data_IF_049087869333
#
_entry.id   IF_049087869333
#
_cell.length_a   1.000
_cell.length_b   1.000
_cell.length_c   1.000
_cell.angle_alpha   90.00
_cell.angle_beta   90.00
_cell.angle_gamma   90.00
#
_symmetry.space_group_name_H-M   'P 1'
#
loop_
_entity.id
_entity.type
_entity.pdbx_description
1 polymer ?
#
# COMPACT_ATOMS: atom_id res chain seq x y z
N UNK A 1 -46.84 53.15 -23.67
CA UNK A 1 -47.13 51.85 -23.92
C UNK A 1 -45.66 50.97 -24.00
N UNK A 2 -44.98 50.66 -23.59
CA UNK A 2 -44.08 49.72 -23.52
C UNK A 2 -42.92 49.10 -22.10
N UNK A 3 -43.63 48.00 -21.57
CA UNK A 3 -42.63 46.82 -21.81
C UNK A 3 -41.34 47.09 -21.34
N UNK A 4 -40.76 46.25 -20.26
CA UNK A 4 -40.43 45.32 -19.67
C UNK A 4 -39.98 45.53 -18.10
N UNK A 5 -40.14 44.77 -17.49
CA UNK A 5 -39.44 43.42 -16.47
C UNK A 5 -39.45 41.98 -16.97
N UNK A 6 -38.91 41.35 -16.80
CA UNK A 6 -37.80 40.97 -15.87
C UNK A 6 -36.51 40.26 -16.11
N UNK A 7 -35.33 40.20 -15.64
CA UNK A 7 -34.99 39.20 -15.06
C UNK A 7 -33.67 38.54 -14.40
N UNK A 8 -33.06 37.43 -13.71
CA UNK A 8 -32.17 37.81 -12.28
C UNK A 8 -31.33 37.16 -12.78
N UNK A 9 -29.83 37.13 -12.77
CA UNK A 9 -28.74 36.13 -12.47
C UNK A 9 -27.48 36.91 -11.80
N UNK A 10 -26.84 36.42 -10.55
CA UNK A 10 -26.46 34.97 -10.72
C UNK A 10 -26.05 34.86 -9.31
N UNK A 11 -26.72 33.52 -8.80
CA UNK A 11 -25.98 32.84 -7.53
C UNK A 11 -24.56 32.44 -8.00
N UNK A 12 -23.51 32.58 -6.50
CA UNK A 12 -22.13 32.71 -6.65
C UNK A 12 -22.13 31.17 -7.05
N UNK A 13 -21.63 30.11 -7.97
CA UNK A 13 -21.11 29.24 -7.79
C UNK A 13 -19.46 29.17 -7.77
N UNK A 14 -19.45 28.87 -6.37
CA UNK A 14 -17.71 28.46 -6.27
C UNK A 14 -16.76 27.69 -7.09
N UNK A 15 -15.56 28.09 -6.92
CA UNK A 15 -14.78 28.16 -8.23
C UNK A 15 -14.73 26.79 -8.54
N UNK A 16 -13.97 26.07 -9.05
CA UNK A 16 -13.67 24.48 -9.14
C UNK A 16 -12.72 24.15 -8.31
N UNK A 17 -11.74 25.17 -8.02
CA UNK A 17 -10.83 25.35 -6.59
C UNK A 17 -11.08 24.84 -5.67
N UNK A 18 -12.36 26.45 -4.99
CA UNK A 18 -12.66 25.88 -3.91
C UNK A 18 -13.77 24.63 -3.37
N UNK A 19 -14.18 23.82 -4.75
CA UNK A 19 -14.52 22.93 -4.85
C UNK A 19 -13.66 21.96 -3.78
N UNK A 20 -12.51 21.90 -4.45
CA UNK A 20 -11.29 20.65 -4.31
C UNK A 20 -10.89 21.03 -3.06
N UNK A 21 -10.44 22.24 -2.56
CA UNK A 21 -10.28 22.49 -0.96
C UNK A 21 -11.18 22.04 -0.04
N UNK A 22 -12.58 22.31 -0.33
CA UNK A 22 -13.17 21.69 0.44
C UNK A 22 -13.52 19.71 0.63
N UNK A 23 -13.69 19.43 -0.61
CA UNK A 23 -13.40 17.93 -0.85
C UNK A 23 -12.09 17.22 0.14
N UNK A 24 -10.75 18.29 0.08
CA UNK A 24 -9.82 18.08 0.37
C UNK A 24 -9.40 18.00 2.39
N UNK A 25 -10.54 19.11 2.47
CA UNK A 25 -10.28 19.17 4.04
C UNK A 25 -11.35 18.37 5.20
N UNK A 26 -12.92 18.33 4.13
CA UNK A 26 -13.07 17.38 4.59
C UNK A 26 -12.77 15.59 4.61
N UNK A 27 -12.18 15.39 3.47
CA UNK A 27 -11.12 13.92 3.46
C UNK A 27 -10.18 13.89 4.42
N UNK A 28 -9.25 14.93 4.97
CA UNK A 28 -7.96 15.14 6.13
C UNK A 28 -8.65 14.98 7.50
N UNK A 29 -9.57 14.93 7.25
CA UNK A 29 -10.67 15.07 8.90
C UNK A 29 -10.99 13.51 9.05
N UNK A 30 -12.06 13.00 7.87
CA UNK A 30 -11.78 11.81 7.93
C UNK A 30 -10.95 10.72 8.03
N UNK A 31 -9.49 10.84 7.55
CA UNK A 31 -8.45 10.82 7.63
C UNK A 31 -7.67 10.65 8.88
N UNK A 32 -7.71 11.37 10.32
CA UNK A 32 -7.61 11.91 10.98
C UNK A 32 -8.32 11.16 12.42
N UNK A 33 -9.70 11.14 11.41
CA UNK A 33 -10.69 10.02 12.31
C UNK A 33 -10.19 8.34 12.52
N UNK A 34 -9.94 8.12 11.21
CA UNK A 34 -9.07 7.12 10.72
C UNK A 34 -7.81 6.81 11.54
N UNK A 35 -6.86 7.24 11.99
CA UNK A 35 -5.47 6.80 12.16
C UNK A 35 -6.10 7.05 13.92
N UNK A 36 -7.15 7.83 14.57
CA UNK A 36 -7.20 7.98 15.84
C UNK A 36 -8.09 6.35 16.25
N UNK A 37 -8.89 5.65 15.23
CA UNK A 37 -9.63 4.41 15.93
C UNK A 37 -8.82 3.27 15.09
N UNK A 38 -7.61 3.68 14.44
CA UNK A 38 -6.46 2.53 14.22
C UNK A 38 -5.41 2.63 16.10
N UNK A 39 -5.13 3.36 15.90
CA UNK A 39 -4.49 4.06 17.30
C UNK A 39 -5.02 3.14 18.16
N UNK A 40 -6.19 3.15 18.49
CA UNK A 40 -6.74 2.31 19.17
C UNK A 40 -6.38 0.88 19.89
N UNK A 41 -6.56 0.70 18.56
CA UNK A 41 -6.40 -0.78 18.24
C UNK A 41 -4.72 -1.18 18.13
N UNK A 42 -4.20 -0.43 17.66
CA UNK A 42 -2.38 -0.72 17.36
C UNK A 42 -1.69 0.24 17.73
N UNK A 43 -0.60 -0.37 18.82
CA UNK A 43 -0.02 0.67 19.85
C UNK A 43 1.35 1.04 19.13
N UNK A 44 2.26 2.01 18.98
CA UNK A 44 3.45 1.77 18.97
C UNK A 44 3.75 1.78 17.45
N UNK A 45 2.89 1.66 16.57
CA UNK A 45 3.50 1.34 14.95
C UNK A 45 2.93 2.79 14.45
N UNK A 46 2.47 3.96 14.94
CA UNK A 46 2.01 5.24 14.11
C UNK A 46 2.87 4.69 12.67
N UNK A 47 3.43 5.01 12.19
CA UNK A 47 4.52 5.09 11.07
C UNK A 47 4.07 4.22 10.17
N UNK A 48 4.09 2.27 10.87
CA UNK A 48 3.48 1.20 10.16
C UNK A 48 2.09 1.23 9.29
N UNK A 49 0.79 2.02 10.23
CA UNK A 49 -0.35 2.84 10.06
C UNK A 49 -0.56 3.58 9.34
N UNK A 50 0.35 4.77 9.43
CA UNK A 50 0.70 5.81 8.62
C UNK A 50 0.96 5.38 6.70
N UNK A 51 1.75 4.41 6.90
CA UNK A 51 2.34 3.97 5.27
C UNK A 51 1.35 2.78 5.01
N UNK A 52 0.41 2.01 5.60
CA UNK A 52 -0.63 1.62 5.16
C UNK A 52 -1.55 2.41 4.77
N UNK A 53 -2.09 3.56 5.67
CA UNK A 53 -3.26 4.02 4.77
C UNK A 53 -2.51 4.69 3.55
N UNK A 54 -1.43 5.50 3.39
CA UNK A 54 -0.54 5.81 2.19
C UNK A 54 -0.85 4.83 1.32
N UNK A 55 -0.62 3.94 1.52
CA UNK A 55 -0.96 2.45 0.62
C UNK A 55 -2.35 2.62 -0.59
N UNK A 56 -3.05 2.57 0.66
CA UNK A 56 -4.30 2.33 0.20
C UNK A 56 -5.01 3.64 -0.28
N UNK A 57 -4.47 4.76 0.02
CA UNK A 57 -5.18 6.52 -0.42
C UNK A 57 -4.37 6.05 -2.15
N UNK A 58 -3.05 5.43 -2.28
CA UNK A 58 -2.42 5.41 -3.28
C UNK A 58 -3.12 4.73 -4.16
N UNK A 59 -3.85 3.85 -3.95
CA UNK A 59 -4.65 2.91 -4.94
C UNK A 59 -3.70 0.90 -5.36
N UNK A 60 -2.82 1.42 -3.84
CA UNK A 60 -1.39 0.26 -4.46
C UNK A 60 -1.41 -0.87 -3.65
N UNK A 61 -0.60 -1.58 -3.44
CA UNK A 61 -0.55 -2.45 -2.61
C UNK A 61 1.24 -2.59 -1.46
N UNK A 62 0.93 -3.12 -0.18
CA UNK A 62 2.28 -3.03 0.46
C UNK A 62 2.56 -4.27 0.75
N UNK A 63 4.30 -4.22 1.21
CA UNK A 63 4.76 -5.36 1.45
C UNK A 63 5.67 -4.74 3.09
N UNK A 64 4.94 -5.78 4.04
CA UNK A 64 5.16 -5.80 5.43
C UNK A 64 6.03 -6.60 6.12
N UNK A 65 7.69 -5.97 5.86
CA UNK A 65 8.54 -6.88 6.70
C UNK A 65 8.38 -6.68 7.89
N UNK A 66 8.52 -7.90 8.85
CA UNK A 66 8.88 -7.48 10.08
C UNK A 66 9.38 -9.22 10.75
N UNK A 67 9.14 -9.58 12.20
CA UNK A 67 9.05 -10.58 12.87
C UNK A 67 7.82 -10.92 13.07
N UNK A 68 7.72 -12.08 13.58
CA UNK A 68 6.24 -13.00 14.19
C UNK A 68 5.48 -11.98 15.15
N UNK A 69 4.35 -11.83 15.20
CA UNK A 69 4.04 -11.47 16.19
C UNK A 69 4.10 -9.35 16.91
N UNK A 70 4.24 -8.86 15.81
CA UNK A 70 4.15 -7.65 15.36
C UNK A 70 2.97 -7.11 15.38
N UNK A 71 1.45 -7.84 15.79
CA UNK A 71 0.49 -7.20 15.41
C UNK A 71 -0.08 -7.08 13.78
N UNK A 72 0.90 -7.44 12.63
CA UNK A 72 0.26 -7.40 11.06
C UNK A 72 -0.85 -7.78 10.97
N UNK A 73 -1.30 -9.22 11.24
CA UNK A 73 -2.99 -9.80 11.33
C UNK A 73 -3.61 -8.37 11.98
N UNK A 74 -3.56 -8.29 12.97
CA UNK A 74 -4.57 -6.98 13.93
C UNK A 74 -4.72 -5.77 12.97
N UNK A 75 -3.58 -5.58 12.20
CA UNK A 75 -3.26 -4.45 11.72
C UNK A 75 -4.38 -3.93 9.99
N UNK A 76 -4.17 -5.44 9.44
CA UNK A 76 -4.84 -5.72 8.03
C UNK A 76 -6.45 -5.75 8.76
N UNK A 77 -6.71 -6.39 9.72
CA UNK A 77 -8.12 -6.58 10.08
C UNK A 77 -8.66 -5.42 10.71
N UNK A 78 -8.07 -4.56 10.80
CA UNK A 78 -8.21 -3.42 11.69
C UNK A 78 -8.83 -2.32 10.79
N UNK A 79 -7.61 -2.21 9.74
CA UNK A 79 -7.67 -1.38 8.51
C UNK A 79 -9.16 -1.78 7.45
N UNK A 80 -8.94 -2.83 7.25
CA UNK A 80 -10.23 -3.76 6.46
C UNK A 80 -12.16 -3.36 7.33
N UNK A 81 -11.93 -3.44 8.65
CA UNK A 81 -13.17 -2.88 9.69
C UNK A 81 -13.19 -1.00 9.14
N UNK A 82 -11.86 -0.47 9.73
CA UNK A 82 -12.22 0.82 9.25
C UNK A 82 -12.41 1.73 8.09
N UNK A 83 -12.13 1.09 7.11
CA UNK A 83 -12.48 1.52 5.79
C UNK A 83 -13.46 0.46 5.11
N UNK A 84 -14.26 -0.14 5.65
CA UNK A 84 -15.13 -0.79 5.59
C UNK A 84 -15.28 -1.97 4.18
N UNK A 85 -14.37 -2.89 4.18
CA UNK A 85 -13.41 -3.67 3.08
C UNK A 85 -13.97 -4.52 3.33
N UNK A 86 -14.06 -5.62 2.39
CA UNK A 86 -14.16 -7.18 2.42
C UNK A 86 -12.93 -7.49 2.66
N UNK A 87 -12.70 -8.07 3.75
CA UNK A 87 -11.18 -8.70 4.09
C UNK A 87 -10.97 -9.80 3.47
N UNK A 88 -9.83 -10.83 3.48
CA UNK A 88 -9.67 -12.30 3.37
C UNK A 88 -8.23 -11.80 3.55
N UNK A 89 -7.87 -13.32 4.30
CA UNK A 89 -6.56 -13.54 4.67
C UNK A 89 -6.33 -15.07 3.87
N UNK A 90 -5.02 -15.22 3.81
CA UNK A 90 -4.04 -16.16 2.81
C UNK A 90 -2.86 -16.27 3.69
N UNK A 91 -2.74 -18.11 4.22
CA UNK A 91 -1.62 -17.85 4.58
C UNK A 91 -0.54 -18.91 3.34
N UNK A 92 0.45 -17.93 2.63
CA UNK A 92 0.68 -19.33 1.88
C UNK A 92 2.33 -19.76 2.67
N UNK A 93 1.98 -21.22 2.01
CA UNK A 93 2.73 -22.22 2.35
C UNK A 93 3.26 -22.99 1.35
N UNK A 94 4.35 -23.42 1.20
CA UNK A 94 4.83 -24.30 -0.15
C UNK A 94 3.76 -24.97 -1.48
N UNK A 95 2.65 -25.80 -0.46
CA UNK A 95 2.10 -26.67 -1.23
C UNK A 95 0.97 -25.76 -1.14
N UNK A 96 0.98 -24.04 -1.11
CA UNK A 96 -0.19 -23.56 -1.72
C UNK A 96 -0.40 -23.39 -3.06
N UNK A 97 -1.27 -23.58 -4.24
CA UNK A 97 -1.42 -23.73 -5.42
C UNK A 97 -2.71 -22.26 -5.66
N UNK A 98 -2.10 -21.83 -7.02
CA UNK A 98 -2.93 -20.91 -7.65
C UNK A 98 -4.19 -20.94 -7.83
N UNK A 99 -5.04 -22.40 -7.91
CA UNK A 99 -6.29 -22.54 -7.71
C UNK A 99 -6.40 -22.00 -6.42
N UNK A 100 -5.87 -22.25 -5.00
CA UNK A 100 -6.38 -21.74 -4.07
C UNK A 100 -6.69 -20.53 -3.70
N UNK A 101 -6.10 -19.69 -4.08
CA UNK A 101 -5.90 -17.71 -4.59
C UNK A 101 -7.11 -17.68 -5.32
N UNK A 102 -6.97 -17.93 -6.71
CA UNK A 102 -7.62 -17.33 -7.71
C UNK A 102 -9.34 -17.98 -7.84
N UNK A 103 -9.15 -19.38 -7.27
CA UNK A 103 -10.30 -20.34 -7.32
C UNK A 103 -10.34 -20.86 -8.28
N UNK A 104 -11.71 -21.89 -8.14
CA UNK A 104 -11.35 -23.23 -9.18
C UNK A 104 -12.59 -23.49 -9.52
N UNK A 105 -12.86 -24.43 -10.77
CA UNK A 105 -14.13 -24.86 -11.68
C UNK A 105 -14.53 -26.27 -10.76
N UNK A 106 -15.53 -26.25 -10.28
CA UNK A 106 -16.08 -27.71 -9.58
C UNK A 106 -17.17 -28.02 -10.59
N UNK A 107 -17.15 -29.25 -11.03
CA UNK A 107 -18.57 -30.16 -11.43
C UNK A 107 -19.54 -30.41 -10.37
N UNK A 108 -20.42 -29.66 -10.47
CA UNK A 108 -21.73 -29.14 -9.54
C UNK A 108 -22.69 -30.28 -10.69
N UNK A 109 -23.62 -31.73 -10.21
CA UNK A 109 -24.86 -32.68 -10.65
C UNK A 109 -25.94 -31.46 -9.89
N UNK A 110 -26.62 -30.75 -11.01
CA UNK A 110 -28.01 -30.68 -10.69
C UNK A 110 -28.53 -31.04 -9.83
N UNK A 111 -30.16 -31.28 -9.51
CA UNK A 111 -31.12 -31.78 -9.14
C UNK A 111 -31.83 -32.77 -10.31
N UNK A 112 -31.23 -32.63 -11.56
CA UNK A 112 -31.35 -33.12 -12.66
C UNK A 112 -31.04 -34.28 -13.58
N UNK A 113 -29.61 -34.32 -13.14
CA UNK A 113 -28.16 -34.93 -13.49
C UNK A 113 -27.28 -34.22 -14.54
N UNK A 114 -27.94 -33.07 -14.91
CA UNK A 114 -27.10 -32.10 -15.68
C UNK A 114 -26.37 -31.73 -14.70
N UNK A 115 -24.53 -31.98 -15.34
CA UNK A 115 -23.46 -31.54 -14.83
C UNK A 115 -23.44 -30.07 -15.60
N UNK A 116 -23.02 -28.96 -14.79
CA UNK A 116 -22.26 -28.01 -14.89
C UNK A 116 -21.66 -27.80 -14.02
N UNK A 117 -20.37 -27.05 -14.94
CA UNK A 117 -19.45 -26.64 -14.24
C UNK A 117 -19.27 -25.38 -13.32
N UNK A 118 -18.88 -24.91 -12.50
CA UNK A 118 -19.35 -23.34 -11.38
C UNK A 118 -18.01 -23.48 -10.94
N UNK A 119 -17.87 -22.18 -11.23
CA UNK A 119 -16.61 -21.22 -10.69
C UNK A 119 -16.70 -21.09 -8.98
N UNK A 120 -15.86 -21.58 -8.15
CA UNK A 120 -15.86 -20.86 -7.01
C UNK A 120 -14.64 -20.40 -6.64
N UNK A 121 -15.21 -19.20 -6.02
CA UNK A 121 -14.24 -17.88 -6.26
C UNK A 121 -13.42 -17.70 -5.41
N UNK A 122 -12.02 -17.62 -4.96
CA UNK A 122 -10.97 -18.05 -4.27
C UNK A 122 -10.69 -16.95 -3.18
N UNK A 123 -10.24 -16.85 -2.17
CA UNK A 123 -9.93 -15.45 -1.37
C UNK A 123 -9.63 -14.23 -2.12
N UNK A 124 -8.99 -14.40 -2.86
CA UNK A 124 -8.49 -13.13 -3.87
C UNK A 124 -9.58 -11.92 -4.38
N UNK A 125 -11.18 -12.93 -4.33
CA UNK A 125 -12.03 -11.86 -4.23
C UNK A 125 -12.67 -11.00 -3.14
N UNK A 126 -11.74 -9.79 -2.99
CA UNK A 126 -12.19 -9.25 -1.66
C UNK A 126 -11.47 -7.82 -2.06
N UNK A 127 -11.46 -6.74 -1.05
CA UNK A 127 -10.84 -5.47 -1.34
C UNK A 127 -10.20 -5.37 -0.38
N UNK A 128 -9.91 -6.04 0.66
CA UNK A 128 -8.43 -6.29 1.44
C UNK A 128 -8.02 -7.68 1.44
N UNK A 129 -6.54 -7.82 0.40
CA UNK A 129 -6.48 -9.30 1.22
C UNK A 129 -5.04 -9.21 1.73
N UNK A 130 -4.98 -9.59 2.41
CA UNK A 130 -3.82 -10.11 3.72
C UNK A 130 -2.86 -11.27 3.01
N UNK A 131 -2.12 -11.54 2.55
CA UNK A 131 -1.10 -12.60 2.25
C UNK A 131 0.16 -12.63 3.07
N UNK A 132 -0.21 -13.68 4.51
CA UNK A 132 0.88 -14.13 4.73
C UNK A 132 2.17 -14.52 4.54
N UNK A 133 3.35 -14.31 4.88
CA UNK A 133 4.61 -14.94 4.23
C UNK A 133 4.99 -15.42 3.06
N UNK A 134 4.66 -14.41 2.27
CA UNK A 134 4.25 -14.19 0.61
C UNK A 134 5.67 -15.31 0.21
N UNK A 135 6.47 -15.06 0.76
CA UNK A 135 7.78 -15.40 0.58
C UNK A 135 7.95 -17.38 0.73
N UNK A 136 6.99 -17.47 1.44
CA UNK A 136 6.98 -19.35 1.55
C UNK A 136 6.07 -19.84 0.40
N UNK A 137 5.41 -19.33 -0.47
CA UNK A 137 4.56 -19.58 -1.97
C UNK A 137 5.73 -19.89 -3.04
N UNK A 138 5.22 -20.98 -3.57
CA UNK A 138 6.00 -21.22 -5.26
C UNK A 138 6.16 -19.95 -5.80
N UNK A 139 6.82 -20.03 -6.85
CA UNK A 139 7.28 -18.68 -7.59
C UNK A 139 5.80 -18.74 -8.48
N UNK A 140 5.24 -19.70 -8.90
CA UNK A 140 4.08 -20.25 -9.81
C UNK A 140 2.83 -19.47 -8.67
N UNK A 141 2.91 -19.75 -7.48
CA UNK A 141 1.79 -19.06 -6.61
C UNK A 141 1.75 -17.68 -6.88
N UNK A 142 2.96 -17.10 -6.43
CA UNK A 142 3.56 -15.86 -5.98
C UNK A 142 2.97 -14.92 -7.49
N UNK A 143 3.20 -15.67 -8.61
CA UNK A 143 3.24 -15.06 -10.08
C UNK A 143 1.73 -14.90 -10.41
N UNK A 144 0.89 -15.91 -10.16
CA UNK A 144 -0.66 -15.51 -10.03
C UNK A 144 -1.30 -14.82 -8.79
N UNK A 145 -0.72 -14.40 -7.83
CA UNK A 145 -1.68 -13.13 -6.60
C UNK A 145 -0.80 -12.10 -7.79
N UNK A 146 0.43 -11.77 -7.96
CA UNK A 146 1.22 -10.30 -8.36
C UNK A 146 0.14 -10.01 -10.00
N UNK A 147 -0.10 -11.18 -10.44
CA UNK A 147 -0.67 -10.56 -12.24
C UNK A 147 -2.31 -10.09 -11.62
N UNK A 148 -2.49 -11.17 -10.75
CA UNK A 148 -3.97 -10.54 -10.60
C UNK A 148 -3.96 -9.29 -9.89
N UNK A 149 -2.97 -8.83 -8.67
CA UNK A 149 -2.68 -7.59 -8.29
C UNK A 149 -2.50 -6.38 -9.47
N UNK A 150 -1.95 -6.69 -10.49
CA UNK A 150 -1.43 -5.51 -11.50
C UNK A 150 -2.31 -5.66 -12.40
N UNK A 151 -3.48 -6.37 -12.82
CA UNK A 151 -4.79 -6.80 -13.99
C UNK A 151 -5.90 -6.28 -13.24
N UNK A 152 -6.05 -6.81 -11.84
CA UNK A 152 -7.11 -6.66 -11.33
C UNK A 152 -8.51 -7.20 -11.44
N UNK A 153 -8.21 -8.56 -12.36
CA UNK A 153 -8.77 -9.61 -12.95
C UNK A 153 -7.76 -10.50 -12.63
N UNK A 154 -8.44 -12.18 -12.71
CA UNK A 154 -8.26 -13.49 -12.96
C UNK A 154 -8.68 -14.20 -13.51
N UNK A 155 -7.74 -14.84 -14.73
CA UNK A 155 -8.48 -15.73 -16.40
C UNK A 155 -8.42 -17.51 -14.83
N UNK A 156 -9.55 -17.76 -15.15
CA UNK A 156 -10.02 -19.18 -14.87
C UNK A 156 -10.59 -20.19 -15.41
N UNK A 157 -10.02 -21.18 -16.23
CA UNK A 157 -10.47 -21.95 -16.96
C UNK A 157 -11.09 -21.10 -18.65
N UNK A 158 -10.09 -20.12 -18.51
CA UNK A 158 -10.12 -19.24 -20.19
C UNK A 158 -11.37 -18.54 -19.84
N UNK A 159 -12.08 -18.23 -18.79
CA UNK A 159 -13.20 -17.33 -18.61
C UNK A 159 -11.98 -15.81 -17.43
N UNK A 160 -12.76 -14.79 -17.84
CA UNK A 160 -12.24 -13.52 -17.20
C UNK A 160 -13.18 -13.40 -16.26
N UNK A 161 -12.75 -13.23 -15.00
CA UNK A 161 -13.42 -12.31 -13.50
C UNK A 161 -12.84 -11.42 -12.85
N UNK A 162 -13.76 -10.22 -12.71
CA UNK A 162 -13.38 -9.01 -12.50
C UNK A 162 -13.10 -9.02 -10.75
N UNK A 163 -12.02 -8.54 -10.39
CA UNK A 163 -11.93 -8.20 -8.58
C UNK A 163 -12.63 -7.13 -8.07
N UNK A 164 -13.08 -7.35 -7.13
CA UNK A 164 -14.00 -6.22 -6.04
C UNK A 164 -13.17 -4.81 -6.39
N UNK A 165 -13.77 -3.88 -6.40
CA UNK A 165 -13.03 -2.69 -6.03
C UNK A 165 -13.32 -1.49 -4.91
N UNK A 166 -12.72 -1.32 -4.08
CA UNK A 166 -10.83 -0.95 -4.33
C UNK A 166 -10.39 -2.74 -4.41
N UNK A 167 -9.10 -3.14 -4.50
CA UNK A 167 -8.55 -3.99 -4.44
C UNK A 167 -6.86 -4.00 -3.89
N UNK A 168 -6.65 -4.30 -2.87
CA UNK A 168 -5.51 -4.05 -2.22
C UNK A 168 -5.09 -5.47 -1.35
N UNK A 169 -3.81 -5.59 -1.47
CA UNK A 169 -2.44 -6.62 -0.90
C UNK A 169 -1.89 -6.05 0.00
N UNK A 170 -2.02 -6.68 1.11
CA UNK A 170 -1.00 -6.00 1.90
C UNK A 170 -0.23 -7.53 2.51
N UNK A 171 1.04 -7.90 1.87
CA UNK A 171 1.84 -9.16 1.94
C UNK A 171 2.56 -9.06 3.37
N UNK A 172 2.99 -10.08 4.02
CA UNK A 172 4.22 -10.32 4.90
C UNK A 172 4.96 -10.95 4.48
N UNK A 173 6.25 -10.57 4.78
CA UNK A 173 7.36 -11.31 5.14
C UNK A 173 8.22 -11.52 6.11
N UNK A 174 8.77 -12.87 6.86
CA UNK A 174 9.54 -12.82 7.43
C UNK A 174 10.98 -12.76 7.60
N UNK A 175 11.75 -12.04 7.59
CA UNK A 175 13.65 -11.70 7.34
C UNK A 175 13.98 -12.74 7.83
N UNK A 176 13.74 -13.39 8.54
CA UNK A 176 14.41 -14.68 9.87
C UNK A 176 14.48 -15.85 8.73
N UNK A 177 12.78 -16.17 8.25
CA UNK A 177 12.87 -17.28 8.03
C UNK A 177 13.30 -17.99 6.69
N UNK A 178 14.96 -18.26 6.63
CA UNK A 178 15.43 -18.96 5.65
C UNK A 178 14.93 -20.28 5.23
N UNK A 179 14.04 -21.15 5.42
CA UNK A 179 13.94 -22.56 5.27
C UNK A 179 12.66 -22.40 4.45
N UNK A 180 12.66 -23.09 3.55
CA UNK A 180 11.67 -23.26 2.54
C UNK A 180 11.05 -21.90 2.04
N UNK A 181 12.20 -21.21 1.65
CA UNK A 181 11.37 -19.39 1.09
C UNK A 181 12.15 -19.55 -0.48
N UNK A 182 11.13 -18.80 -0.87
CA UNK A 182 11.46 -18.27 -2.79
C UNK A 182 11.03 -17.05 -2.47
N UNK A 183 12.26 -16.43 -2.60
CA UNK A 183 13.21 -14.63 -2.60
C UNK A 183 11.86 -14.20 -3.99
N UNK A 184 10.93 -12.92 -3.73
CA UNK A 184 10.33 -12.51 -4.46
C UNK A 184 11.16 -11.92 -5.56
N UNK A 185 11.34 -12.08 -6.70
CA UNK A 185 12.23 -11.27 -7.68
C UNK A 185 11.92 -9.97 -8.01
N UNK A 186 13.12 -9.04 -8.24
CA UNK A 186 12.92 -7.45 -8.42
C UNK A 186 11.87 -6.89 -9.45
N UNK A 187 11.36 -7.69 -10.56
CA UNK A 187 10.13 -7.25 -11.35
C UNK A 187 9.03 -7.50 -10.31
N UNK A 188 8.66 -8.51 -9.06
CA UNK A 188 7.61 -8.82 -8.59
C UNK A 188 7.60 -7.59 -7.65
N UNK A 189 8.29 -7.21 -7.05
CA UNK A 189 8.82 -6.80 -5.74
C UNK A 189 8.18 -5.08 -6.19
N UNK A 190 8.65 -4.71 -7.08
CA UNK A 190 8.20 -3.46 -7.68
C UNK A 190 7.11 -2.89 -8.05
N UNK A 191 5.87 -4.38 -7.94
CA UNK A 191 4.77 -4.26 -8.11
C UNK A 191 4.27 -3.80 -6.74
N UNK A 192 4.64 -3.54 -5.82
CA UNK A 192 4.42 -3.24 -4.09
C UNK A 192 4.42 -1.21 -4.73
N UNK A 193 3.58 -0.47 -4.00
CA UNK A 193 3.62 0.65 -3.77
C UNK A 193 4.80 0.90 -2.29
N UNK A 194 4.20 0.53 -1.53
CA UNK A 194 5.58 0.88 -0.58
C UNK A 194 6.04 -0.94 0.60
N UNK A 195 7.29 -1.07 0.89
CA UNK A 195 7.84 -1.76 1.68
C UNK A 195 7.76 -0.90 2.79
N UNK A 196 7.11 -1.63 3.80
CA UNK A 196 7.00 -1.11 5.73
C UNK A 196 8.07 -2.15 6.15
N UNK A 197 8.34 -1.33 7.00
CA UNK A 197 9.33 -2.32 8.02
C UNK A 197 9.06 -2.26 9.42
N UNK A 198 8.43 -3.21 10.14
CA UNK A 198 7.67 -2.92 10.95
C UNK A 198 8.75 -3.68 11.95
N UNK A 199 9.39 -2.84 13.41
CA UNK A 199 9.90 -3.15 14.21
C UNK A 199 9.14 -3.44 16.07
N UNK A 200 9.62 -3.78 16.47
CA UNK A 200 9.20 -3.86 17.93
C UNK A 200 8.18 -2.75 18.52
N UNK A 201 7.55 -2.66 19.54
CA UNK A 201 7.26 -1.12 19.68
C UNK A 201 7.92 -0.81 21.36
N UNK A 202 8.14 0.26 21.51
CA UNK A 202 8.78 1.19 22.33
C UNK A 202 8.31 0.26 23.80
N UNK A 203 8.80 0.71 24.92
CA UNK A 203 8.22 0.03 26.09
C UNK A 203 6.86 0.19 26.23
N UNK A 204 6.18 1.30 26.39
CA UNK A 204 5.26 2.51 26.75
C UNK A 204 4.12 1.78 25.97
N UNK A 205 4.70 1.48 24.25
CA UNK A 205 3.81 1.23 23.78
C UNK A 205 3.54 0.17 24.17
N UNK A 206 4.15 -1.38 24.03
CA UNK A 206 4.30 -2.48 24.44
C UNK A 206 3.38 -2.60 26.01
N UNK A 207 3.70 -2.21 27.09
CA UNK A 207 2.73 -1.79 28.35
C UNK A 207 1.75 -1.37 27.77
N UNK A 208 0.89 -0.13 26.81
CA UNK A 208 -0.29 -0.08 26.78
C UNK A 208 -0.70 -1.92 25.79
N UNK A 209 0.02 -2.34 25.00
CA UNK A 209 -0.40 -3.55 24.26
C UNK A 209 -0.66 -5.18 25.21
N UNK A 210 0.67 -5.14 26.01
CA UNK A 210 0.36 -6.32 27.47
C UNK A 210 -1.51 -5.49 27.95
N UNK A 211 -1.93 -4.11 28.63
CA UNK A 211 -3.01 -4.19 29.31
C UNK A 211 -4.35 -4.20 28.24
N UNK A 212 -3.98 -3.83 27.08
CA UNK A 212 -4.92 -4.08 25.84
C UNK A 212 -5.96 -5.50 25.75
N UNK A 213 -4.39 -6.07 25.18
CA UNK A 213 -4.55 -7.85 25.27
C UNK A 213 -4.54 -8.75 26.26
N UNK A 214 -4.33 -8.51 27.06
CA UNK A 214 -4.73 -9.20 28.29
C UNK A 214 -6.08 -8.65 29.53
N UNK A 215 -6.48 -7.75 28.64
CA UNK A 215 -7.53 -7.04 29.89
C UNK A 215 -8.92 -8.02 29.57
N UNK A 216 -10.04 -7.53 30.48
CA UNK A 216 -11.42 -8.53 30.56
C UNK A 216 -12.10 -8.05 29.01
N UNK A 217 -11.35 -6.47 28.51
CA UNK A 217 -12.52 -5.82 27.45
C UNK A 217 -11.22 -5.40 26.53
N UNK A 218 -12.02 -5.86 24.85
CA UNK A 218 -11.09 -5.59 24.15
C UNK A 218 -11.59 -4.32 23.06
N UNK A 219 -10.77 -3.50 22.64
CA UNK A 219 -11.48 -2.55 22.10
C UNK A 219 -11.77 -2.60 20.85
N UNK A 220 -13.04 -3.08 20.08
CA UNK A 220 -13.11 -3.29 18.55
C UNK A 220 -12.97 -2.40 17.93
N UNK A 221 -12.05 -2.54 16.54
CA UNK A 221 -12.15 -1.45 15.38
C UNK A 221 -13.79 -0.74 15.11
N UNK A 222 -13.77 0.51 14.66
CA UNK A 222 -15.12 0.98 13.90
C UNK A 222 -15.09 1.63 12.42
N UNK A 223 -15.77 1.28 12.20
CA UNK A 223 -16.10 1.74 10.62
C UNK A 223 -15.99 3.09 10.60
N UNK A 224 -15.33 4.35 9.70
CA UNK A 224 -14.99 5.62 9.75
C UNK A 224 -15.59 5.38 8.30
N UNK A 225 -14.87 4.68 7.76
CA UNK A 225 -15.04 5.04 6.02
C UNK A 225 -16.11 4.12 5.44
N UNK A 226 -16.23 3.70 4.22
CA UNK A 226 -16.88 2.82 3.27
C UNK A 226 -15.57 2.57 2.08
N UNK A 227 -15.91 1.75 1.22
CA UNK A 227 -15.47 1.00 -0.06
C UNK A 227 -15.22 2.22 -1.04
N UNK A 228 -16.23 2.68 -0.84
CA UNK A 228 -17.07 3.74 -1.91
C UNK A 228 -16.19 5.12 -1.42
N UNK A 229 -16.18 5.25 -0.09
CA UNK A 229 -15.64 6.49 0.23
C UNK A 229 -13.63 6.50 0.02
N UNK A 230 -13.00 5.76 0.28
CA UNK A 230 -11.96 4.87 -0.04
C UNK A 230 -11.62 5.30 -1.97
N UNK A 231 -12.64 4.67 -2.72
CA UNK A 231 -12.13 5.02 -3.82
C UNK A 231 -12.74 6.32 -4.40
N UNK A 232 -13.33 7.27 -3.94
CA UNK A 232 -13.31 9.00 -3.72
C UNK A 232 -12.63 9.36 -3.75
N UNK A 233 -11.29 8.90 -2.43
CA UNK A 233 -10.63 9.65 -1.92
C UNK A 233 -9.21 9.33 -2.86
N UNK A 234 -9.18 7.83 -3.12
CA UNK A 234 -7.73 7.80 -4.45
C UNK A 234 -8.42 8.42 -5.59
N UNK A 235 -9.33 9.18 -6.25
CA UNK A 235 -9.70 9.69 -7.40
C UNK A 235 -8.98 11.20 -7.04
N UNK A 236 -10.05 11.80 -5.71
CA UNK A 236 -9.68 12.97 -5.56
C UNK A 236 -7.94 13.43 -4.98
N UNK A 237 -7.31 11.78 -4.81
CA UNK A 237 -5.86 12.42 -4.40
C UNK A 237 -4.98 12.80 -6.11
N UNK A 238 -5.41 11.62 -6.66
CA UNK A 238 -4.86 11.92 -8.15
C UNK A 238 -4.99 13.29 -8.55
N UNK A 239 -5.69 14.61 -8.07
CA UNK A 239 -6.39 15.67 -7.95
C UNK A 239 -5.35 16.64 -7.43
N UNK A 240 -4.69 16.31 -6.78
CA UNK A 240 -3.77 16.83 -5.27
C UNK A 240 -2.00 17.69 -6.40
N UNK A 241 -2.41 19.09 -6.55
CA UNK A 241 -1.52 19.83 -7.16
C UNK A 241 0.12 19.13 -6.71
N UNK A 242 1.13 19.55 -7.52
CA UNK A 242 2.51 19.28 -7.00
C UNK A 242 3.17 20.35 -7.63
N UNK A 243 4.24 20.83 -7.14
CA UNK A 243 5.24 21.82 -7.67
C UNK A 243 6.41 21.35 -7.92
N UNK A 244 6.75 22.28 -9.12
CA UNK A 244 7.89 21.97 -9.73
C UNK A 244 9.37 21.20 -8.94
N UNK A 245 9.38 21.89 -7.88
CA UNK A 245 10.70 21.70 -7.39
C UNK A 245 10.26 20.44 -6.86
N UNK A 246 9.28 20.14 -6.00
CA UNK A 246 9.11 18.70 -5.80
C UNK A 246 9.13 17.71 -6.92
N UNK A 247 8.59 17.89 -7.69
CA UNK A 247 8.72 17.01 -9.34
C UNK A 247 10.62 16.53 -8.30
N UNK A 248 10.99 17.61 -9.13
CA UNK A 248 12.71 17.76 -9.51
C UNK A 248 13.21 17.06 -8.26
N UNK A 249 13.06 16.71 -6.96
CA UNK A 249 13.40 16.34 -6.47
C UNK A 249 12.96 14.74 -5.88
N UNK A 250 11.58 14.19 -6.47
CA UNK A 250 11.60 12.59 -7.10
C UNK A 250 12.71 12.24 -8.26
N UNK A 251 12.81 13.44 -8.99
CA UNK A 251 13.24 12.84 -9.73
C UNK A 251 15.24 12.77 -9.40
N UNK A 252 15.66 13.68 -9.09
CA UNK A 252 17.00 14.09 -8.33
C UNK A 252 17.31 12.45 -7.59
N UNK A 253 16.12 12.08 -6.54
CA UNK A 253 16.32 11.45 -6.08
C UNK A 253 16.51 9.84 -6.56
N UNK A 254 15.56 9.40 -7.09
CA UNK A 254 15.14 8.27 -8.06
C UNK A 254 16.66 8.24 -9.13
N UNK A 255 17.42 9.12 -9.70
CA UNK A 255 18.28 8.67 -10.35
C UNK A 255 19.61 8.65 -9.34
N UNK A 256 19.86 9.46 -9.07
CA UNK A 256 20.45 9.65 -7.59
C UNK A 256 21.04 7.85 -7.11
N UNK A 257 19.78 7.14 -7.12
CA UNK A 257 19.57 5.70 -7.33
C UNK A 257 19.99 4.95 -8.07
N UNK A 258 20.58 5.32 -9.05
CA UNK A 258 20.72 4.23 -10.42
C UNK A 258 22.50 4.56 -10.53
N UNK A 259 23.27 3.12 -10.26
CA UNK A 259 24.44 2.77 -10.06
C UNK A 259 24.96 3.31 -11.31
N UNK A 260 24.75 3.43 -12.66
CA UNK A 260 25.13 4.06 -14.06
C UNK A 260 25.19 5.32 -14.14
N UNK A 261 23.87 6.17 -13.52
CA UNK A 261 23.93 7.62 -13.59
C UNK A 261 24.25 8.53 -12.65
N UNK A 262 24.47 7.44 -11.26
CA UNK A 262 24.58 8.23 -9.63
C UNK A 262 25.63 9.12 -9.54
N UNK A 263 25.87 10.49 -9.26
CA UNK A 263 26.99 11.37 -8.79
C UNK A 263 27.72 10.78 -7.31
N UNK A 264 26.94 9.77 -6.47
CA UNK A 264 26.90 8.97 -5.50
C UNK A 264 28.30 7.84 -5.44
N UNK A 265 29.33 8.53 -4.85
CA UNK A 265 30.01 6.59 -4.82
C UNK A 265 29.45 5.70 -4.39
N UNK A 266 28.86 5.67 -2.97
CA UNK A 266 28.45 4.73 -2.80
C UNK A 266 27.30 4.14 -3.39
N UNK A 267 26.48 4.78 -4.02
CA UNK A 267 25.78 4.21 -4.76
C UNK A 267 26.49 3.19 -5.92
N UNK A 268 27.38 4.11 -6.84
CA UNK A 268 27.87 3.19 -8.41
C UNK A 268 28.72 2.02 -7.45
N UNK A 269 29.55 1.91 -6.38
CA UNK A 269 30.24 1.06 -5.74
C UNK A 269 29.20 -0.17 -4.73
N UNK A 270 28.21 0.34 -4.26
CA UNK A 270 27.62 -0.46 -3.47
C UNK A 270 26.36 -1.07 -4.23
N UNK A 271 25.78 -0.17 -5.10
CA UNK A 271 24.09 -0.94 -5.52
C UNK A 271 24.17 -1.77 -6.79
N UNK A 272 23.74 -2.77 -7.53
CA UNK A 272 23.66 -3.81 -7.88
C UNK A 272 22.76 -3.60 -9.21
N UNK A 273 21.79 -3.01 -8.56
CA UNK A 273 20.88 -2.19 -9.62
C UNK A 273 19.61 -1.14 -8.82
N UNK A 274 19.81 -0.30 -9.63
CA UNK A 274 18.54 0.92 -8.93
C UNK A 274 17.01 0.72 -9.65
N UNK A 275 16.62 2.21 -8.99
CA UNK A 275 14.78 2.13 -8.83
C UNK A 275 14.45 2.40 -10.56
N UNK A 276 13.60 1.89 -11.04
CA UNK A 276 12.84 2.16 -12.25
C UNK A 276 11.77 3.38 -12.61
N UNK A 277 11.26 3.99 -13.48
CA UNK A 277 10.18 4.79 -13.35
C UNK A 277 8.81 5.07 -12.24
N UNK A 278 8.72 3.33 -12.45
CA UNK A 278 7.70 3.12 -10.92
C UNK A 278 7.93 3.73 -9.73
N UNK A 279 9.61 4.14 -9.24
CA UNK A 279 9.45 4.49 -8.07
C UNK A 279 9.19 6.03 -8.11
N UNK A 280 9.48 6.66 -9.33
CA UNK A 280 8.85 8.11 -9.22
C UNK A 280 7.30 8.16 -9.09
N UNK A 281 6.95 7.14 -9.64
CA UNK A 281 5.41 7.34 -9.28
C UNK A 281 4.46 6.68 -8.37
N UNK A 282 5.77 5.95 -7.69
CA UNK A 282 4.94 5.62 -6.50
C UNK A 282 5.06 6.39 -5.43
N UNK A 283 6.67 7.24 -5.35
CA UNK A 283 6.57 8.60 -4.42
C UNK A 283 5.90 9.36 -4.85
N UNK A 284 5.90 10.38 -6.08
CA UNK A 284 4.21 11.20 -6.59
C UNK A 284 2.99 10.64 -5.97
N UNK A 285 2.41 9.77 -5.85
CA UNK A 285 1.17 9.09 -5.18
C UNK A 285 1.36 9.18 -3.20
N UNK A 286 2.50 8.62 -2.72
CA UNK A 286 2.93 8.25 -1.56
C UNK A 286 2.61 9.77 -0.94
N UNK A 287 3.68 10.59 -1.65
CA UNK A 287 3.68 12.10 -1.00
C UNK A 287 2.69 13.15 -1.15
N UNK A 288 2.09 12.58 -2.18
CA UNK A 288 0.36 13.27 -1.97
C UNK A 288 -0.52 12.99 -1.14
N UNK A 289 -0.44 11.06 -0.56
CA UNK A 289 -1.24 10.80 0.50
C UNK A 289 -0.55 11.24 2.09
N UNK A 290 0.46 11.22 2.14
CA UNK A 290 0.78 12.11 3.01
C UNK A 290 0.75 13.48 3.66
N UNK A 291 1.00 14.48 2.52
CA UNK A 291 0.29 15.55 2.81
C UNK A 291 -0.61 15.98 2.94
N UNK A 292 -1.75 15.18 2.32
CA UNK A 292 -3.52 14.87 2.50
C UNK A 292 -3.72 14.12 4.00
N UNK A 293 -2.80 13.52 4.22
CA UNK A 293 -2.87 12.92 5.99
C UNK A 293 -3.00 14.22 6.85
N UNK A 294 -1.87 14.74 6.25
CA UNK A 294 -1.38 16.22 7.82
C UNK A 294 -2.35 17.03 7.26
N UNK A 295 -3.32 17.16 6.37
CA UNK A 295 -4.08 18.18 6.12
C UNK A 295 -3.75 19.53 5.35
N UNK A 296 -2.43 18.52 4.53
CA UNK A 296 -2.09 19.83 3.33
C UNK A 296 -2.40 19.75 2.45
N UNK A 297 -2.56 21.14 1.66
CA UNK A 297 -3.12 20.95 -0.03
C UNK A 297 -2.14 20.55 -1.20
N UNK A 298 -1.23 20.18 -0.88
CA UNK A 298 0.70 20.18 -1.94
C UNK A 298 1.26 19.50 -0.61
N UNK A 299 1.88 18.41 -1.48
CA UNK A 299 3.59 18.24 -1.00
C UNK A 299 4.53 18.64 -1.04
N UNK A 300 5.43 18.36 -0.28
CA UNK A 300 6.43 19.20 0.48
C UNK A 300 7.47 18.44 0.00
N UNK A 301 9.29 18.89 -0.34
CA UNK A 301 10.21 18.25 -0.17
C UNK A 301 10.38 17.19 0.61
N UNK A 302 10.54 17.70 2.19
CA UNK A 302 9.86 17.20 3.20
C UNK A 302 9.02 15.25 3.71
N UNK A 303 7.99 15.36 2.31
CA UNK A 303 7.57 14.68 1.93
C UNK A 303 8.03 13.41 1.18
N UNK A 304 8.93 13.63 -0.01
CA UNK A 304 9.59 13.35 -0.82
C UNK A 304 11.06 12.24 0.08
N UNK A 305 11.15 12.88 1.08
CA UNK A 305 12.42 12.29 1.95
C UNK A 305 11.94 11.47 3.05
N UNK A 306 10.85 11.92 3.32
CA UNK A 306 10.11 11.03 4.23
C UNK A 306 9.54 9.63 3.79
N UNK A 307 9.08 9.90 2.37
CA UNK A 307 8.86 8.31 1.44
C UNK A 307 10.24 7.39 0.36
N UNK A 308 10.78 8.16 0.79
CA UNK A 308 12.31 7.97 0.14
C UNK A 308 12.57 6.70 0.38
N UNK A 309 12.89 6.14 1.90
CA UNK A 309 13.03 4.64 2.04
C UNK A 309 11.94 3.20 1.76
N UNK A 310 10.37 3.80 2.29
CA UNK A 310 9.60 2.72 1.98
C UNK A 310 9.07 2.65 0.70
N UNK A 311 9.62 3.73 -0.51
CA UNK A 311 9.32 3.19 -1.59
C UNK A 311 10.29 2.77 -2.23
N UNK A 312 11.74 3.08 -1.93
CA UNK A 312 12.72 2.48 -2.58
C UNK A 312 13.67 1.48 -2.15
N UNK A 313 13.62 0.89 -1.00
CA UNK A 313 13.92 -0.09 -0.33
C UNK A 313 14.14 -1.32 -1.78
N UNK A 314 12.94 -1.98 -1.70
CA UNK A 314 12.41 -2.78 -2.49
C UNK A 314 12.75 -2.53 -4.40
N UNK A 315 13.06 -1.91 -4.22
CA UNK A 315 13.41 -1.47 -5.74
C UNK A 315 14.86 -0.59 -6.00
N UNK A 316 15.63 -1.28 -5.09
CA UNK A 316 17.33 -1.42 -5.10
C UNK A 316 17.55 -2.52 -4.81
N UNK A 317 19.29 -3.42 -4.85
CA UNK A 317 19.56 -4.08 -4.30
C UNK A 317 21.03 -3.81 -3.89
N UNK A 318 21.85 -4.20 -3.33
CA UNK A 318 22.99 -3.84 -3.29
C UNK A 318 24.12 -5.36 -3.50
N UNK A 319 25.14 -4.87 -3.63
CA UNK A 319 25.70 -5.91 -4.65
C UNK A 319 26.55 -7.48 -3.79
N UNK A 320 26.80 -7.80 -3.80
CA UNK A 320 27.74 -9.13 -2.90
C UNK A 320 28.51 -8.64 -2.10
N UNK A 321 29.53 -7.72 -2.22
CA UNK A 321 30.83 -7.05 -1.78
C UNK A 321 30.21 -6.11 -0.86
N UNK A 322 29.37 -5.00 -0.98
CA UNK A 322 29.23 -4.30 0.13
C UNK A 322 28.18 -4.99 0.71
N UNK A 323 27.17 -6.02 0.82
CA UNK A 323 26.61 -6.69 1.59
C UNK A 323 27.93 -7.44 2.34
N UNK A 324 28.85 -8.14 2.22
CA UNK A 324 30.04 -8.39 2.48
C UNK A 324 30.72 -7.60 3.59
N UNK A 325 30.82 -6.07 3.04
CA UNK A 325 31.27 -5.23 4.22
C UNK A 325 30.50 -4.74 5.27
N UNK A 326 29.28 -5.16 4.95
CA UNK A 326 28.50 -4.93 6.03
C UNK A 326 27.49 -3.54 6.11
N UNK A 327 28.14 -2.95 4.65
CA UNK A 327 27.09 -1.63 4.18
C UNK A 327 25.65 -2.26 4.31
N UNK A 328 24.90 -1.21 4.41
CA UNK A 328 23.52 -1.46 4.42
C UNK A 328 22.16 -0.59 2.95
N UNK A 329 21.20 -1.25 2.87
CA UNK A 329 20.78 -0.16 1.98
C UNK A 329 20.05 0.98 2.42
N UNK A 330 19.60 1.12 3.27
CA UNK A 330 19.10 2.17 4.53
C UNK A 330 20.07 3.54 4.73
N UNK A 331 21.61 2.94 4.75
CA UNK A 331 22.56 4.08 4.50
C UNK A 331 23.02 4.49 3.22
N UNK A 332 22.45 3.78 2.39
CA UNK A 332 22.90 4.05 1.26
C UNK A 332 21.57 4.88 0.45
N UNK A 333 20.24 4.53 0.76
CA UNK A 333 18.88 5.39 0.98
C UNK A 333 19.63 6.69 1.60
N UNK A 334 20.35 6.69 2.19
CA UNK A 334 20.35 8.57 3.32
C UNK A 334 21.52 9.08 2.84
N UNK A 335 22.56 8.63 1.86
CA UNK A 335 23.33 9.05 1.33
C UNK A 335 22.26 9.86 -0.39
N UNK A 336 21.65 8.75 -0.62
CA UNK A 336 20.96 9.54 -2.12
C UNK A 336 20.01 10.69 -1.61
N UNK A 337 19.22 10.62 -0.49
CA UNK A 337 18.90 11.64 0.50
C UNK A 337 18.62 13.10 0.69
N UNK A 338 20.48 12.83 1.36
CA UNK A 338 21.49 14.26 1.64
C UNK A 338 21.20 14.99 0.89
N UNK A 339 21.41 15.34 -0.64
CA UNK A 339 21.42 16.54 -1.22
C UNK A 339 19.95 17.28 -1.25
N UNK A 340 19.10 16.56 -1.10
CA UNK A 340 17.89 17.37 -0.71
C UNK A 340 17.10 17.77 0.12
N UNK A 341 18.01 17.76 1.40
CA UNK A 341 17.63 18.23 3.16
C UNK A 341 18.68 19.50 3.17
#
# INVERSE_FOLDING_TARGET
MSVTDPTPFSGSAGTADDKLVAEIETLAERLRLVRERVGRVIFGQEHVVDQAVITLLGGGHCLLIGVPGLAKTKLVETLGTVFGLGEKRIQCTPDLMPADILGSEVLEEGEGGKRAFRFIQGPIFAQLLMADEINRASPRTQSALLQAMQERRVSVAGQYHELPAPFHVLATQNPIEQEGTYPLPEAQLDRFLLQIDVGYPGRDAERQMLIATTGAEEERPVQVMSAADLLQAQRLLRRIPVGDSVIDAILTLVRNGRPEESPIAAVREHVAWGPGPRASQALMLAIRARALMDGRFAPSIDDVLAMAKPVLRHRMALNFAARAEGVTLDAVLDSIAAPLG
#
